data_IF_812226471287
#
_entry.id   IF_812226471287
#
_cell.length_a   1.000
_cell.length_b   1.000
_cell.length_c   1.000
_cell.angle_alpha   90.00
_cell.angle_beta   90.00
_cell.angle_gamma   90.00
#
_symmetry.space_group_name_H-M   'P 1'
#
loop_
_entity.id
_entity.type
_entity.pdbx_description
1 polymer ?
#
# COMPACT_ATOMS: atom_id res chain seq x y z
N UNK A 1 1.41 1.11 -15.07
CA UNK A 1 0.12 1.67 -13.75
C UNK A 1 0.81 2.83 -13.25
N UNK A 2 2.22 2.46 -12.70
CA UNK A 2 2.56 3.50 -11.73
C UNK A 2 4.14 3.75 -12.76
N UNK A 3 4.21 5.01 -12.41
CA UNK A 3 6.47 5.18 -13.05
C UNK A 3 6.32 6.10 -12.30
N UNK A 4 7.64 5.47 -11.40
CA UNK A 4 8.19 7.17 -10.67
C UNK A 4 10.25 7.13 -11.47
N UNK A 5 10.28 8.51 -12.01
CA UNK A 5 11.20 8.46 -12.18
C UNK A 5 12.27 10.08 -11.22
N UNK A 6 13.61 8.97 -10.87
CA UNK A 6 14.51 9.69 -10.02
C UNK A 6 13.48 10.82 -8.63
N UNK A 7 12.14 9.86 -8.12
CA UNK A 7 11.77 11.07 -6.96
C UNK A 7 12.57 10.90 -6.44
N UNK A 8 12.83 12.52 -5.63
CA UNK A 8 13.30 12.55 -4.57
C UNK A 8 12.62 13.18 -3.97
N UNK A 9 12.93 13.59 -2.56
CA UNK A 9 12.19 14.35 -1.51
C UNK A 9 13.04 14.99 -0.48
N UNK A 10 12.99 16.06 -0.05
CA UNK A 10 13.69 16.67 1.36
C UNK A 10 12.27 17.40 2.42
N UNK A 11 12.95 17.45 3.52
CA UNK A 11 12.39 18.06 4.66
C UNK A 11 13.36 18.84 5.41
N UNK A 12 13.54 19.74 4.52
CA UNK A 12 14.82 20.45 5.23
C UNK A 12 16.03 19.94 4.93
N UNK A 13 16.78 19.55 6.24
CA UNK A 13 17.86 19.17 5.67
C UNK A 13 18.08 17.60 5.23
N UNK A 14 16.49 16.78 6.07
CA UNK A 14 16.37 15.73 6.17
C UNK A 14 15.96 15.21 4.51
N UNK A 15 16.75 14.24 3.95
CA UNK A 15 16.50 13.74 2.42
C UNK A 15 15.90 12.29 2.82
N UNK A 16 15.06 12.34 2.95
CA UNK A 16 13.66 11.09 2.72
C UNK A 16 13.59 10.22 1.62
N UNK A 17 13.65 10.59 0.37
CA UNK A 17 13.47 10.12 -0.84
C UNK A 17 14.89 10.68 -1.31
N UNK A 18 15.61 9.76 -2.05
CA UNK A 18 16.96 10.01 -2.64
C UNK A 18 16.74 8.89 -4.28
N UNK A 19 16.66 9.82 -5.49
CA UNK A 19 16.48 8.99 -6.56
C UNK A 19 15.59 8.05 -7.27
N UNK A 20 14.51 7.49 -6.25
CA UNK A 20 13.94 6.71 -6.25
C UNK A 20 13.02 6.45 -7.71
N UNK A 21 13.50 5.16 -7.96
CA UNK A 21 12.95 5.48 -10.02
C UNK A 21 12.37 3.39 -9.61
N UNK A 22 10.82 3.36 -10.16
CA UNK A 22 10.42 1.86 -10.12
C UNK A 22 9.38 1.99 -11.12
N UNK A 23 8.75 0.92 -11.47
CA UNK A 23 7.52 0.49 -12.19
C UNK A 23 6.49 -0.16 -12.13
N UNK A 24 5.58 -0.03 -12.07
CA UNK A 24 4.27 -1.09 -11.84
C UNK A 24 3.42 -1.18 -12.77
N UNK A 25 3.43 -2.78 -12.95
CA UNK A 25 2.07 -2.89 -14.11
C UNK A 25 0.62 -3.14 -13.33
N UNK A 26 -0.34 -3.10 -14.82
CA UNK A 26 -1.63 -2.90 -13.94
C UNK A 26 -2.09 -4.36 -13.61
N UNK A 27 -2.68 -4.54 -12.62
CA UNK A 27 -2.87 -5.81 -11.75
C UNK A 27 -1.98 -6.64 -10.95
N UNK A 28 -0.67 -6.24 -10.72
CA UNK A 28 0.23 -6.97 -9.73
C UNK A 28 -0.24 -6.08 -8.24
N UNK A 29 -0.03 -7.08 -7.80
CA UNK A 29 0.33 -6.86 -6.08
C UNK A 29 1.72 -6.49 -5.90
N UNK A 30 1.76 -5.17 -5.28
CA UNK A 30 3.63 -5.43 -4.97
C UNK A 30 3.89 -4.82 -3.63
N UNK A 31 4.61 -5.63 -2.81
CA UNK A 31 4.86 -5.87 -1.11
C UNK A 31 5.58 -4.58 -1.27
N UNK A 32 5.56 -3.24 -0.42
CA UNK A 32 6.50 -2.38 -0.10
C UNK A 32 7.47 -2.45 1.07
N UNK A 33 8.62 -2.70 0.76
CA UNK A 33 9.28 -3.51 2.11
C UNK A 33 10.31 -2.35 2.09
N UNK A 34 10.77 -2.09 4.00
CA UNK A 34 11.59 -1.35 4.60
C UNK A 34 11.48 -1.44 6.22
N UNK A 35 12.65 -0.96 7.02
CA UNK A 35 12.53 -0.58 7.94
C UNK A 35 11.85 0.99 8.00
N UNK A 36 11.50 1.27 9.36
CA UNK A 36 11.16 2.77 9.82
C UNK A 36 11.57 3.80 9.50
N UNK A 37 11.32 4.53 8.97
CA UNK A 37 12.56 5.83 8.58
C UNK A 37 12.55 5.51 7.09
N UNK A 38 12.48 4.61 6.50
CA UNK A 38 13.51 4.10 5.29
C UNK A 38 12.89 5.06 3.61
N UNK A 39 11.44 5.57 4.34
CA UNK A 39 11.01 6.43 2.97
C UNK A 39 9.78 6.15 2.77
N UNK A 40 8.97 4.80 3.21
CA UNK A 40 7.90 4.46 2.80
C UNK A 40 6.82 5.16 2.79
N UNK A 41 6.55 5.44 4.09
CA UNK A 41 4.85 6.57 4.02
C UNK A 41 4.88 7.93 3.16
N UNK A 42 6.13 8.24 3.01
CA UNK A 42 6.93 9.50 2.57
C UNK A 42 6.41 9.33 0.92
N UNK A 43 6.93 7.89 0.39
CA UNK A 43 6.97 7.93 -0.83
C UNK A 43 5.26 7.84 -1.13
N UNK A 44 4.52 6.95 -0.55
CA UNK A 44 3.15 6.63 -0.38
C UNK A 44 2.19 7.85 -0.31
N UNK A 45 2.86 9.18 0.27
CA UNK A 45 2.27 10.14 0.63
C UNK A 45 2.12 10.70 -0.93
N UNK A 46 3.36 10.74 -1.87
CA UNK A 46 3.97 11.40 -3.04
C UNK A 46 3.01 10.64 -3.82
N UNK A 47 2.54 9.16 -3.90
CA UNK A 47 2.14 8.68 -4.96
C UNK A 47 0.37 9.00 -4.72
N UNK A 48 -0.30 9.32 -3.27
CA UNK A 48 -1.33 9.95 -3.03
C UNK A 48 -1.99 11.02 -3.09
N UNK A 49 -0.95 12.00 -4.33
CA UNK A 49 -0.82 13.85 -4.26
C UNK A 49 -0.89 14.33 -3.46
N UNK A 50 -0.44 13.74 -1.85
CA UNK A 50 -0.82 14.54 -0.54
C UNK A 50 0.22 15.29 -0.66
N UNK A 51 1.63 15.14 -0.62
CA UNK A 51 2.71 16.09 -0.83
C UNK A 51 3.19 15.97 -2.05
N UNK A 52 3.82 16.93 -2.89
CA UNK A 52 4.66 17.03 -4.17
C UNK A 52 6.16 16.37 -3.64
N UNK A 53 6.61 15.99 -4.70
CA UNK A 53 8.18 15.53 -4.76
C UNK A 53 8.99 16.55 -5.04
N UNK A 54 9.98 16.46 -4.16
CA UNK A 54 11.29 18.20 -4.34
C UNK A 54 12.23 17.96 -5.62
N UNK A 55 12.31 17.14 -6.02
CA UNK A 55 12.65 16.72 -7.79
C UNK A 55 12.22 15.32 -8.18
N UNK A 56 11.99 14.94 -9.92
CA UNK A 56 12.01 13.82 -9.90
C UNK A 56 10.22 13.71 -10.58
N UNK A 57 9.70 12.78 -10.78
CA UNK A 57 8.74 12.81 -11.74
C UNK A 57 7.70 11.34 -11.74
N UNK A 58 5.96 11.74 -11.14
CA UNK A 58 5.41 10.15 -11.18
C UNK A 58 4.13 10.18 -11.87
N UNK A 59 3.71 9.09 -12.70
CA UNK A 59 2.99 9.50 -13.26
C UNK A 59 2.01 7.94 -12.88
N UNK A 60 0.85 8.24 -12.80
CA UNK A 60 -0.32 7.29 -12.37
C UNK A 60 -1.12 6.92 -13.86
N UNK A 61 -1.27 6.12 -13.95
CA UNK A 61 -2.17 5.60 -15.23
C UNK A 61 -2.01 6.70 -16.34
N UNK A 62 -1.00 6.86 -16.60
CA UNK A 62 -0.71 7.69 -18.03
C UNK A 62 -0.79 9.51 -17.88
N UNK A 63 -1.25 9.74 -16.46
CA UNK A 63 -1.50 11.23 -15.39
C UNK A 63 0.08 11.95 -14.89
N UNK A 64 0.57 12.51 -14.89
CA UNK A 64 1.30 13.29 -14.22
C UNK A 64 0.45 13.88 -13.34
N UNK A 65 1.18 13.41 -11.41
CA UNK A 65 0.69 13.45 -10.49
C UNK A 65 0.20 15.25 -10.06
N UNK A 66 1.58 15.75 -10.57
CA UNK A 66 1.97 17.32 -10.02
C UNK A 66 0.65 18.06 -11.06
N UNK A 67 0.06 17.72 -11.88
CA UNK A 67 -0.94 18.58 -13.03
C UNK A 67 -1.95 17.61 -12.85
N UNK A 68 -2.59 16.59 -12.59
CA UNK A 68 -3.63 16.08 -12.73
C UNK A 68 -3.86 16.28 -11.18
N UNK A 69 -3.51 16.34 -10.18
CA UNK A 69 -4.07 15.51 -8.65
C UNK A 69 -5.43 15.48 -8.71
N UNK A 70 -6.27 16.08 -8.78
CA UNK A 70 -7.65 15.78 -8.93
C UNK A 70 -8.05 14.35 -9.35
N UNK A 71 -7.83 14.53 -10.66
CA UNK A 71 -8.14 12.95 -11.36
C UNK A 71 -7.55 12.12 -10.83
N UNK A 72 -6.39 12.09 -10.75
CA UNK A 72 -5.59 11.12 -10.08
C UNK A 72 -6.12 10.67 -8.49
N UNK A 73 -6.54 11.18 -7.63
CA UNK A 73 -6.79 11.29 -6.53
C UNK A 73 -8.47 10.24 -6.44
N UNK A 74 -8.89 10.44 -7.89
CA UNK A 74 -10.49 9.59 -8.33
C UNK A 74 -9.98 7.78 -8.55
N UNK A 75 -9.23 7.90 -9.11
CA UNK A 75 -8.94 6.73 -9.33
C UNK A 75 -7.48 5.89 -8.18
N UNK A 76 -7.53 6.58 -6.92
CA UNK A 76 -6.49 5.80 -6.11
C UNK A 76 -7.49 5.65 -5.06
N UNK A 77 -7.42 4.59 -4.17
CA UNK A 77 -7.81 4.23 -2.93
C UNK A 77 -6.79 3.84 -2.04
N UNK A 78 -6.78 4.44 -1.06
CA UNK A 78 -5.65 5.22 -0.36
C UNK A 78 -6.16 4.86 1.51
N UNK A 79 -5.36 3.70 2.38
CA UNK A 79 -5.59 2.94 3.29
C UNK A 79 -4.28 3.51 4.12
N UNK A 80 -4.49 5.38 4.76
CA UNK A 80 -2.92 4.98 5.83
C UNK A 80 -3.18 4.25 7.33
N UNK A 81 -1.60 3.89 7.47
CA UNK A 81 -1.74 3.34 8.72
C UNK A 81 -2.40 3.46 10.13
N UNK A 82 -3.17 4.55 10.04
CA UNK A 82 -4.17 4.66 10.86
C UNK A 82 -5.48 5.38 10.24
N UNK A 83 -6.45 4.28 9.66
CA UNK A 83 -7.90 4.85 9.08
C UNK A 83 -8.36 6.31 9.53
N UNK A 84 -8.53 7.12 8.82
CA UNK A 84 -9.35 8.66 9.25
C UNK A 84 -11.03 8.02 9.53
N UNK A 85 -11.30 7.37 10.46
CA UNK A 85 -12.78 7.11 10.70
C UNK A 85 -13.43 7.97 11.59
N UNK A 86 -14.63 7.99 11.06
CA UNK A 86 -15.76 9.27 11.87
C UNK A 86 -16.20 8.26 13.09
N UNK A 87 -15.70 8.24 14.37
CA UNK A 87 -15.76 7.35 15.31
C UNK A 87 -17.44 7.10 15.64
N UNK A 88 -18.22 8.27 15.49
CA UNK A 88 -19.74 8.32 16.03
C UNK A 88 -20.36 8.35 14.88
N UNK A 89 -19.99 7.78 13.70
CA UNK A 89 -20.99 7.10 12.99
C UNK A 89 -21.22 6.10 12.54
N UNK A 90 -22.03 5.35 12.40
CA UNK A 90 -22.61 4.12 12.22
C UNK A 90 -21.18 3.75 10.50
N UNK A 91 -21.34 2.44 10.61
CA UNK A 91 -19.79 2.10 9.45
C UNK A 91 -20.98 2.28 8.25
N UNK A 92 -22.29 2.13 8.37
CA UNK A 92 -23.18 2.42 6.72
C UNK A 92 -23.24 3.62 5.91
N UNK A 93 -23.56 4.39 7.81
CA UNK A 93 -23.21 6.01 7.35
C UNK A 93 -22.18 6.37 6.90
N UNK A 94 -20.76 6.70 7.28
CA UNK A 94 -19.48 6.18 7.06
C UNK A 94 -19.04 6.15 5.75
N UNK A 95 -19.31 4.70 5.55
CA UNK A 95 -19.02 4.25 3.74
C UNK A 95 -19.85 4.90 2.52
N UNK A 96 -20.93 5.45 2.87
CA UNK A 96 -22.02 6.19 2.34
C UNK A 96 -21.60 7.60 2.05
N UNK A 97 -21.21 8.22 3.08
CA UNK A 97 -20.35 9.76 2.92
C UNK A 97 -19.27 9.32 2.68
N UNK A 98 -18.20 9.02 2.67
CA UNK A 98 -17.48 8.05 1.59
C UNK A 98 -17.47 8.05 0.34
N UNK A 99 -18.62 7.57 -0.18
CA UNK A 99 -19.08 7.01 -1.42
C UNK A 99 -19.27 8.73 -2.05
N UNK A 100 -19.93 9.37 -1.50
CA UNK A 100 -20.00 11.08 -1.70
C UNK A 100 -19.02 11.62 -1.72
N UNK A 101 -18.20 11.88 -0.87
CA UNK A 101 -16.61 12.43 -0.77
C UNK A 101 -16.15 12.21 -2.32
N UNK A 102 -15.77 10.44 -2.53
CA UNK A 102 -15.49 10.40 -3.97
C UNK A 102 -16.11 9.82 -4.92
N UNK A 103 -17.44 10.42 -5.23
CA UNK A 103 -17.86 10.91 -6.50
C UNK A 103 -18.36 9.78 -6.77
N UNK A 104 -19.24 9.00 -5.96
CA UNK A 104 -19.59 7.91 -6.91
C UNK A 104 -21.35 8.40 -6.68
N UNK A 105 -21.88 8.68 -7.96
CA UNK A 105 -22.81 9.00 -8.76
C UNK A 105 -24.14 8.20 -7.85
N UNK A 106 -24.85 9.05 -7.76
CA UNK A 106 -26.06 8.91 -6.48
C UNK A 106 -27.01 7.60 -6.58
N UNK A 107 -27.36 7.51 -7.95
CA UNK A 107 -28.03 5.96 -8.38
C UNK A 107 -26.91 4.99 -8.40
N UNK A 108 -25.79 4.92 -7.97
CA UNK A 108 -24.83 3.60 -7.80
C UNK A 108 -24.32 3.35 -6.54
N UNK A 109 -24.45 4.58 -5.68
CA UNK A 109 -24.02 4.38 -4.17
C UNK A 109 -24.63 3.84 -3.16
N UNK A 110 -26.22 3.10 -3.83
CA UNK A 110 -26.58 1.78 -2.81
C UNK A 110 -25.91 0.46 -3.07
N UNK A 111 -26.05 0.50 -4.90
CA UNK A 111 -25.25 -1.02 -5.16
C UNK A 111 -23.37 -0.69 -4.50
N UNK A 112 -22.84 -0.19 -4.60
CA UNK A 112 -21.36 0.37 -4.42
C UNK A 112 -21.83 -0.42 -2.75
N UNK A 113 -22.38 0.68 -1.89
CA UNK A 113 -22.09 0.43 -0.42
C UNK A 113 -22.42 -0.97 -0.47
N UNK A 114 -23.79 -1.71 -0.78
CA UNK A 114 -23.98 -3.02 -0.38
C UNK A 114 -22.55 -4.14 -1.00
N UNK A 115 -21.81 -3.69 -1.81
CA UNK A 115 -20.68 -4.41 -2.31
C UNK A 115 -19.62 -4.46 -1.71
N UNK A 116 -19.13 -3.52 -1.28
CA UNK A 116 -17.98 -3.25 -0.38
C UNK A 116 -18.04 -3.67 1.21
N UNK A 117 -19.94 -3.54 1.80
CA UNK A 117 -20.09 -4.41 3.18
C UNK A 117 -20.00 -6.17 2.90
N UNK A 118 -20.40 -6.49 1.66
CA UNK A 118 -19.85 -7.65 1.44
C UNK A 118 -18.58 -8.13 1.42
N UNK A 119 -17.55 -7.06 0.38
CA UNK A 119 -16.21 -7.91 0.05
C UNK A 119 -15.42 -7.97 1.14
N UNK A 120 -15.65 -6.47 2.07
CA UNK A 120 -15.09 -6.66 3.28
C UNK A 120 -15.59 -6.95 4.52
N UNK A 121 -16.76 -7.88 4.70
CA UNK A 121 -17.50 -8.85 5.73
C UNK A 121 -17.93 -7.62 6.55
N UNK A 122 -18.21 -6.79 6.67
CA UNK A 122 -18.57 -5.51 7.31
C UNK A 122 -20.58 -5.88 7.42
N UNK A 123 -21.11 -6.82 6.73
CA UNK A 123 -22.86 -6.90 6.56
C UNK A 123 -23.01 -7.08 8.41
N UNK A 124 -22.56 -7.70 9.55
CA UNK A 124 -22.98 -7.98 11.10
C UNK A 124 -22.64 -6.83 11.87
N UNK A 125 -22.01 -5.71 11.05
CA UNK A 125 -21.38 -4.78 11.90
C UNK A 125 -21.72 -3.29 11.16
N UNK A 126 -23.22 -3.40 10.26
CA UNK A 126 -22.92 -2.20 9.14
C UNK A 126 -24.07 -0.90 10.13
N UNK A 127 -24.61 -1.23 10.54
CA UNK A 127 -25.50 -0.69 12.20
C UNK A 127 -24.41 -0.13 13.15
N UNK A 128 -23.40 -0.47 13.56
CA UNK A 128 -22.96 -0.24 14.88
C UNK A 128 -22.00 0.94 14.48
N UNK A 129 -21.95 1.56 15.65
CA UNK A 129 -21.09 2.82 15.54
C UNK A 129 -19.58 1.95 15.49
N UNK A 130 -18.89 2.84 14.52
CA UNK A 130 -17.60 2.63 14.50
C UNK A 130 -16.37 2.63 15.66
N UNK A 131 -17.23 3.42 16.79
CA UNK A 131 -16.36 3.77 18.32
C UNK A 131 -16.33 2.27 18.37
N UNK A 132 -17.51 1.55 18.74
CA UNK A 132 -17.27 0.64 18.91
C UNK A 132 -16.82 -1.00 18.94
N UNK A 133 -15.92 -1.14 17.21
CA UNK A 133 -15.58 -1.99 16.88
C UNK A 133 -14.68 -2.09 17.36
N UNK A 134 -13.91 -3.43 17.07
CA UNK A 134 -12.28 -4.19 17.43
C UNK A 134 -11.64 -3.27 16.13
N UNK A 135 -10.14 -3.11 16.51
CA UNK A 135 -8.96 -2.63 15.70
C UNK A 135 -9.44 -3.70 13.99
N UNK A 136 -9.62 -4.64 13.80
CA UNK A 136 -9.61 -5.37 12.81
C UNK A 136 -11.30 -5.11 11.94
N UNK A 137 -12.06 -4.84 12.89
CA UNK A 137 -12.98 -4.30 12.24
C UNK A 137 -13.00 -3.06 11.69
N UNK A 138 -12.24 -1.98 12.12
CA UNK A 138 -12.00 0.03 11.83
C UNK A 138 -11.16 -0.98 11.07
N UNK A 139 -10.42 -1.71 10.59
CA UNK A 139 -9.30 -1.78 9.86
C UNK A 139 -9.72 -2.18 8.05
N UNK A 140 -11.18 -3.05 8.23
CA UNK A 140 -11.65 -3.44 7.06
C UNK A 140 -12.60 -2.14 7.06
N UNK A 141 -13.63 -1.14 7.31
CA UNK A 141 -14.27 -0.43 7.44
C UNK A 141 -13.13 0.80 6.49
N UNK A 142 -11.97 0.76 6.91
CA UNK A 142 -10.86 1.78 6.11
C UNK A 142 -10.50 0.84 5.12
N UNK A 143 -10.34 -0.15 4.53
CA UNK A 143 -10.37 -0.79 3.27
C UNK A 143 -11.69 -0.21 2.48
N UNK A 144 -12.53 -0.83 3.22
CA UNK A 144 -14.07 -0.78 2.49
C UNK A 144 -14.25 0.83 1.68
N UNK A 145 -14.01 1.63 2.34
CA UNK A 145 -13.92 3.18 2.20
C UNK A 145 -13.02 3.69 0.86
N UNK A 146 -11.66 2.80 0.93
CA UNK A 146 -10.22 3.04 0.37
C UNK A 146 -11.06 2.44 -1.62
N UNK A 147 -12.02 1.54 -1.05
CA UNK A 147 -12.43 0.77 -2.42
C UNK A 147 -13.63 1.28 -3.33
N UNK A 148 -14.65 2.14 -2.61
CA UNK A 148 -16.19 2.16 -2.41
C UNK A 148 -16.18 2.76 -3.80
N UNK A 149 -15.37 3.47 -4.33
CA UNK A 149 -14.95 4.56 -6.09
C UNK A 149 -14.88 3.79 -6.57
N UNK A 150 -14.20 2.50 -6.73
CA UNK A 150 -14.09 1.35 -7.53
C UNK A 150 -12.51 1.71 -8.04
N UNK A 151 -11.68 2.05 -7.45
CA UNK A 151 -10.28 2.64 -7.88
C UNK A 151 -9.66 2.15 -8.52
N UNK A 152 -8.77 2.40 -9.57
CA UNK A 152 -8.06 0.91 -10.45
C UNK A 152 -6.51 1.32 -9.49
N UNK A 153 -5.93 1.76 -8.63
CA UNK A 153 -4.71 1.91 -7.71
C UNK A 153 -5.23 1.52 -6.33
N UNK A 154 -4.52 0.69 -5.90
CA UNK A 154 -5.47 0.50 -3.95
C UNK A 154 -3.58 0.53 -3.17
N UNK A 155 -3.82 1.61 -2.38
CA UNK A 155 -2.27 1.89 -1.88
C UNK A 155 -2.83 1.87 -0.47
N UNK A 156 -2.18 0.90 0.26
CA UNK A 156 -2.15 0.01 1.69
C UNK A 156 -0.78 0.35 2.47
N UNK A 157 -1.07 1.42 3.67
CA UNK A 157 0.06 1.55 4.46
C UNK A 157 -0.11 0.51 5.81
N UNK A 158 0.42 -0.10 6.01
CA UNK A 158 0.75 -0.96 7.38
C UNK A 158 -0.76 -1.60 7.32
N UNK A 159 -1.54 -2.46 6.77
CA UNK A 159 -2.87 -2.58 6.84
C UNK A 159 -3.43 -3.83 7.63
N UNK A 160 -2.26 -4.13 8.60
CA UNK A 160 -2.14 -5.26 9.35
C UNK A 160 -1.45 -4.80 10.55
N UNK A 161 -0.88 -3.80 10.85
CA UNK A 161 -0.53 -3.44 11.69
C UNK A 161 -1.00 -3.39 13.09
N UNK A 162 -0.77 -4.33 14.05
CA UNK A 162 -1.37 -4.21 15.79
C UNK A 162 -2.99 -5.30 15.47
N UNK A 163 -2.94 -6.27 14.28
CA UNK A 163 -4.28 -6.94 14.53
C UNK A 163 -3.46 -8.67 15.01
N UNK A 164 -4.74 -8.91 15.85
CA UNK A 164 -4.27 -10.88 15.85
C UNK A 164 -4.15 -11.27 14.70
N UNK A 165 -3.32 -12.29 15.08
CA UNK A 165 -2.84 -13.36 13.82
C UNK A 165 -4.77 -13.90 12.95
N UNK A 166 -5.40 -13.79 13.32
CA UNK A 166 -6.74 -14.78 12.18
C UNK A 166 -7.00 -13.28 11.74
N UNK A 167 -7.19 -12.02 12.59
CA UNK A 167 -7.53 -11.00 11.68
C UNK A 167 -6.40 -10.42 10.75
N UNK A 168 -5.20 -10.52 10.68
CA UNK A 168 -4.65 -10.22 9.90
C UNK A 168 -4.58 -11.23 8.76
N UNK A 169 -4.66 -12.64 9.02
CA UNK A 169 -5.35 -13.57 7.20
C UNK A 169 -6.63 -13.10 6.79
N UNK A 170 -7.32 -12.70 7.41
CA UNK A 170 -8.86 -11.86 6.94
C UNK A 170 -8.67 -10.68 6.50
N UNK A 171 -7.60 -10.04 6.65
CA UNK A 171 -7.15 -8.80 5.99
C UNK A 171 -6.12 -9.07 4.76
N UNK A 172 -5.46 -10.59 4.38
CA UNK A 172 -4.60 -10.62 3.83
C UNK A 172 -5.44 -11.13 2.29
N UNK A 173 -6.62 -11.89 2.74
CA UNK A 173 -7.17 -12.55 1.76
C UNK A 173 -7.98 -11.41 1.38
N UNK A 174 -8.69 -10.72 2.04
CA UNK A 174 -9.53 -9.52 1.62
C UNK A 174 -8.63 -8.82 0.46
N UNK A 175 -7.02 -8.59 0.69
CA UNK A 175 -6.27 -7.52 -0.08
C UNK A 175 -6.18 -8.59 -1.56
N UNK A 176 -5.58 -10.01 -1.25
CA UNK A 176 -5.66 -10.51 -2.10
C UNK A 176 -6.33 -10.81 -2.78
N UNK A 177 -8.07 -10.97 -2.75
CA UNK A 177 -8.99 -10.80 -4.14
C UNK A 177 -9.14 -9.77 -4.61
N UNK A 178 -8.24 -8.69 -4.04
CA UNK A 178 -8.14 -7.48 -5.12
C UNK A 178 -7.68 -7.02 -6.29
N UNK A 179 -6.98 -8.48 -6.35
CA UNK A 179 -5.80 -8.60 -7.58
C UNK A 179 -6.51 -8.74 -8.77
N UNK A 180 -7.70 -9.01 -9.05
CA UNK A 180 -8.95 -9.51 -10.25
C UNK A 180 -9.44 -7.82 -10.75
N UNK A 181 -9.02 -6.94 -9.98
CA UNK A 181 -10.21 -5.66 -10.05
C UNK A 181 -8.68 -4.56 -10.41
N UNK A 182 -8.13 -4.43 -9.45
CA UNK A 182 -6.83 -3.04 -9.47
C UNK A 182 -5.94 -4.06 -8.98
N UNK A 183 -4.75 -2.74 -9.42
CA UNK A 183 -3.35 -2.75 -8.76
C UNK A 183 -3.70 -2.56 -7.40
N UNK A 184 -2.44 -3.06 -6.66
CA UNK A 184 -2.25 -3.13 -5.47
C UNK A 184 -0.80 -2.81 -5.01
N UNK A 185 -0.74 -1.49 -4.43
CA UNK A 185 0.89 -1.30 -3.76
C UNK A 185 0.53 -1.55 -2.08
N UNK A 186 1.32 -2.23 -1.55
CA UNK A 186 1.06 -2.66 0.11
C UNK A 186 2.27 -2.32 0.77
N UNK A 187 2.29 -1.56 1.94
CA UNK A 187 3.61 -1.40 2.06
C UNK A 187 3.34 -2.68 4.10
N UNK A 188 4.62 -3.28 4.36
CA UNK A 188 4.28 -3.95 5.49
C UNK A 188 6.06 -4.27 6.03
N UNK A 189 6.19 -4.13 7.47
CA UNK A 189 7.32 -4.74 7.85
C UNK A 189 7.31 -6.29 8.16
N UNK A 190 6.37 -7.08 7.68
CA UNK A 190 6.38 -7.68 8.71
C UNK A 190 6.43 -9.17 7.01
N UNK A 191 7.72 -9.19 6.94
CA UNK A 191 8.06 -10.15 5.46
C UNK A 191 7.25 -11.28 5.15
N UNK A 192 6.77 -12.05 6.24
CA UNK A 192 5.64 -13.28 5.66
C UNK A 192 4.72 -12.56 5.32
N UNK A 193 3.85 -11.28 5.77
CA UNK A 193 2.75 -11.37 5.15
C UNK A 193 2.58 -11.27 3.62
N UNK A 194 3.65 -10.53 3.05
CA UNK A 194 3.90 -9.86 1.93
C UNK A 194 4.42 -11.23 1.26
N UNK A 195 5.12 -12.37 1.51
CA UNK A 195 5.23 -13.52 0.67
C UNK A 195 3.75 -14.18 0.55
N UNK A 196 2.63 -13.33 1.43
CA UNK A 196 1.20 -14.66 0.74
C UNK A 196 0.85 -13.83 -0.21
N UNK A 197 1.10 -12.61 -0.09
CA UNK A 197 0.39 -11.65 -1.43
C UNK A 197 1.02 -11.34 -2.16
N UNK A 198 1.91 -10.55 -2.44
CA UNK A 198 2.36 -10.19 -3.48
C UNK A 198 3.20 -10.89 -4.56
N UNK A 199 3.63 -10.57 -5.60
CA UNK A 199 3.93 -11.02 -6.79
C UNK A 199 5.45 -10.44 -7.23
N UNK A 200 5.33 -9.30 -6.44
CA UNK A 200 6.77 -8.46 -6.72
C UNK A 200 7.23 -7.84 -5.64
N UNK A 201 7.94 -7.34 -5.43
CA UNK A 201 8.68 -6.78 -3.87
C UNK A 201 9.14 -5.44 -4.68
N UNK A 202 9.43 -4.57 -3.67
CA UNK A 202 10.09 -3.10 -3.47
C UNK A 202 10.48 -3.40 -2.64
N UNK A 203 11.85 -3.20 -2.46
CA UNK A 203 13.05 -2.91 -0.79
C UNK A 203 13.28 -0.95 -1.23
N UNK A 204 12.75 -1.10 0.32
CA UNK A 204 13.44 0.74 0.18
C UNK A 204 14.41 0.77 1.65
N UNK A 205 15.57 1.58 1.23
CA UNK A 205 16.79 1.32 2.36
C UNK A 205 17.36 2.89 2.46
N UNK A 206 16.78 3.83 3.66
CA UNK A 206 17.80 5.24 3.56
C UNK A 206 17.05 6.00 2.16
N UNK A 207 15.80 6.16 1.93
CA UNK A 207 15.31 6.89 0.92
C UNK A 207 15.18 6.17 -0.69
N UNK A 208 16.27 4.93 -1.07
CA UNK A 208 16.69 4.11 -1.75
C UNK A 208 16.31 3.11 -2.15
N UNK A 209 15.47 2.56 -3.49
CA UNK A 209 15.54 1.44 -3.94
C UNK A 209 16.66 0.37 -3.92
N UNK A 210 16.42 -0.39 -3.40
CA UNK A 210 17.74 -1.63 -3.08
C UNK A 210 16.96 -3.05 -3.82
N UNK A 211 15.97 -3.42 -3.97
CA UNK A 211 15.64 -4.27 -4.56
C UNK A 211 14.29 -4.14 -5.25
N UNK A 212 14.04 -4.15 -6.49
CA UNK A 212 13.00 -4.26 -7.26
C UNK A 212 12.88 -5.82 -8.37
N UNK A 213 11.93 -6.16 -7.84
CA UNK A 213 12.19 -7.36 -8.62
C UNK A 213 10.92 -8.62 -8.14
N UNK A 214 10.79 -9.57 -9.31
CA UNK A 214 9.74 -11.12 -8.89
C UNK A 214 9.82 -11.81 -7.66
N UNK A 215 8.33 -11.63 -6.73
CA UNK A 215 8.65 -12.22 -5.56
C UNK A 215 9.63 -14.03 -6.01
N UNK A 216 9.14 -14.74 -7.15
CA UNK A 216 9.42 -15.94 -7.12
C UNK A 216 10.87 -15.33 -7.45
N UNK A 217 11.25 -14.83 -8.25
CA UNK A 217 13.04 -14.79 -8.32
C UNK A 217 13.85 -14.28 -6.91
N UNK A 218 12.95 -13.65 -6.68
CA UNK A 218 13.69 -13.38 -5.02
C UNK A 218 14.27 -14.68 -4.21
N UNK A 219 12.71 -15.57 -4.05
CA UNK A 219 13.03 -16.80 -3.42
C UNK A 219 13.72 -17.84 -3.78
N UNK A 220 13.55 -18.21 -4.99
CA UNK A 220 14.41 -19.45 -5.75
C UNK A 220 15.79 -18.78 -6.28
N UNK A 221 16.45 -17.88 -6.07
CA UNK A 221 17.46 -17.51 -5.34
C UNK A 221 18.14 -17.25 -7.35
N UNK A 222 19.42 -16.39 -7.09
CA UNK A 222 20.20 -16.63 -8.59
C UNK A 222 20.84 -17.87 -8.90
N UNK A 223 20.92 -19.15 -7.69
CA UNK A 223 21.66 -20.00 -7.35
C UNK A 223 20.49 -21.08 -7.40
N UNK A 224 20.68 -21.90 -8.38
CA UNK A 224 19.46 -22.98 -8.33
C UNK A 224 20.24 -24.21 -7.39
N UNK A 225 21.47 -23.79 -7.20
CA UNK A 225 22.69 -25.20 -6.04
C UNK A 225 22.28 -24.28 -4.30
N UNK A 226 21.48 -23.29 -4.13
CA UNK A 226 21.08 -23.58 -2.74
C UNK A 226 20.06 -24.09 -2.44
N UNK A 227 20.04 -25.17 -1.74
CA UNK A 227 19.07 -25.82 -1.25
C UNK A 227 19.58 -25.77 0.81
N UNK A 228 18.46 -25.47 1.63
CA UNK A 228 16.81 -24.80 1.36
C UNK A 228 16.69 -23.39 0.47
N UNK A 229 15.69 -23.17 -0.19
CA UNK A 229 15.32 -21.89 -0.66
C UNK A 229 15.22 -20.70 0.55
N UNK A 230 16.13 -19.36 0.43
CA UNK A 230 16.14 -18.61 1.60
C UNK A 230 14.68 -17.79 1.21
N UNK A 231 14.23 -17.31 2.61
CA UNK A 231 13.02 -16.98 3.20
C UNK A 231 13.39 -15.16 2.95
N UNK A 232 11.93 -14.43 2.24
CA UNK A 232 11.73 -13.22 2.46
C UNK A 232 13.12 -12.42 3.49
N UNK A 233 12.97 -12.99 4.47
CA UNK A 233 13.28 -12.23 5.58
C UNK A 233 15.08 -12.29 5.99
N UNK A 234 15.28 -13.85 5.37
CA UNK A 234 16.89 -13.89 5.06
C UNK A 234 17.21 -12.96 4.25
N UNK A 235 16.60 -12.79 3.12
CA UNK A 235 17.06 -11.84 1.47
C UNK A 235 16.95 -10.64 2.00
N UNK A 236 15.94 -9.96 3.02
CA UNK A 236 16.14 -8.80 3.48
C UNK A 236 17.06 -8.83 4.35
N UNK A 237 17.63 -9.47 5.60
CA UNK A 237 18.89 -9.17 6.36
C UNK A 237 19.90 -9.37 5.21
N UNK A 238 20.16 -10.17 4.59
CA UNK A 238 21.17 -9.95 3.59
C UNK A 238 21.69 -8.35 2.80
N UNK A 239 20.54 -8.52 2.02
CA UNK A 239 20.33 -6.56 1.19
C UNK A 239 20.66 -6.07 2.20
N UNK A 240 20.19 -5.47 3.54
CA UNK A 240 20.59 -4.86 4.41
C UNK A 240 21.91 -4.67 4.80
N UNK A 241 22.64 -5.66 5.38
CA UNK A 241 23.96 -5.94 5.76
C UNK A 241 24.69 -5.69 4.98
N UNK A 242 24.64 -6.08 3.44
CA UNK A 242 25.67 -5.80 2.62
C UNK A 242 26.06 -4.34 2.07
N UNK A 243 25.02 -3.75 2.23
CA UNK A 243 24.77 -2.24 1.98
C UNK A 243 25.71 -1.45 3.37
N UNK A 244 25.69 -1.85 4.30
CA UNK A 244 26.24 -1.47 5.52
C UNK A 244 27.88 -1.22 5.61
N UNK A 245 28.28 -2.43 4.86
CA UNK A 245 29.64 -2.88 4.74
C UNK A 245 30.45 -1.81 3.37
N UNK A 246 29.81 -1.47 2.27
CA UNK A 246 29.92 -0.29 1.57
C UNK A 246 30.20 0.89 1.68
N UNK A 247 28.88 1.31 2.79
CA UNK A 247 29.70 2.52 3.02
C UNK A 247 29.92 3.02 4.72
N UNK A 248 30.84 1.74 4.57
CA UNK A 248 32.26 2.10 5.67
C UNK A 248 33.49 1.66 5.08
N UNK A 249 33.94 1.69 4.24
CA UNK A 249 34.68 1.41 3.25
C UNK A 249 35.48 2.72 2.42
N UNK A 250 34.81 4.01 2.30
CA UNK A 250 35.14 5.17 2.03
C UNK A 250 35.24 6.21 3.46
N UNK A 251 35.65 6.03 3.90
CA UNK A 251 36.55 6.94 5.30
C UNK A 251 38.26 6.88 4.88
#
# INVERSE_FOLDING_TARGET
MIIANKVSKNFGSLQALDNVSFEISKGDIVGFLGKNGAGKTTLMRILTSFIAPSSGKVMIDGEDIAKHSLSIRQKIGYLPETPPLYANMTVQNYLKFAAELKGVASNRRKVQLAKVLEECHLEQVKRKTIATLSKGYKQRVGIAQAIIHEPKLLILDEPTSGLDPIQIQQVLALIKNQREQRTVLVSSHTLAEIEQIAQRVLMIKSGKIIVDESLQRLLNGKNADQSPPLTLEQIFINHHQKHTQASAGDI
#
